data_IF_577103795927
#
_entry.id   IF_577103795927
#
_cell.length_a   1.000
_cell.length_b   1.000
_cell.length_c   1.000
_cell.angle_alpha   90.00
_cell.angle_beta   90.00
_cell.angle_gamma   90.00
#
_symmetry.space_group_name_H-M   'P 1'
#
loop_
_entity.id
_entity.type
_entity.pdbx_description
1 polymer ?
#
# COMPACT_ATOMS: atom_id res chain seq x y z
N UNK A 1 -0.68 5.85 -4.20
CA UNK A 1 -1.86 5.83 -3.18
C UNK A 1 -1.42 5.51 -2.03
N UNK A 2 -0.16 5.91 -1.60
CA UNK A 2 0.01 5.58 -0.17
C UNK A 2 -0.62 7.14 0.64
N UNK A 3 -0.56 7.95 0.10
CA UNK A 3 -1.36 9.41 1.07
C UNK A 3 -2.95 9.50 1.14
N UNK A 4 -3.38 8.94 0.31
CA UNK A 4 -5.01 8.74 0.41
C UNK A 4 -5.87 7.06 0.38
N UNK A 5 -4.68 6.36 1.21
CA UNK A 5 -5.31 4.94 1.09
C UNK A 5 -6.58 5.06 2.42
N UNK A 6 -7.19 3.90 2.33
CA UNK A 6 -7.39 3.11 1.18
C UNK A 6 -8.38 3.70 0.06
N UNK A 7 -8.42 4.56 0.01
CA UNK A 7 -9.92 5.10 -1.46
C UNK A 7 -8.62 4.92 -2.87
N UNK A 8 -7.71 5.65 -2.62
CA UNK A 8 -6.73 5.86 -3.82
C UNK A 8 -5.93 4.80 -4.44
N UNK A 9 -5.93 3.00 -3.44
CA UNK A 9 -5.34 2.19 -3.20
C UNK A 9 -6.67 1.50 -4.43
N UNK A 10 -7.59 1.19 -3.99
CA UNK A 10 -8.83 0.95 -4.54
C UNK A 10 -9.23 1.29 -5.81
N UNK A 11 -9.10 2.76 -6.39
CA UNK A 11 -9.18 3.55 -7.86
C UNK A 11 -8.19 2.77 -8.27
N UNK A 12 -6.94 2.67 -7.84
CA UNK A 12 -5.75 1.82 -8.93
C UNK A 12 -6.09 0.34 -8.99
N UNK A 13 -6.28 -0.09 -8.05
CA UNK A 13 -6.96 -1.58 -8.71
C UNK A 13 -8.26 -2.08 -9.74
N UNK A 14 -8.93 -0.71 -9.86
CA UNK A 14 -9.90 -0.55 -10.29
C UNK A 14 -9.73 -0.17 -11.84
N UNK A 15 -8.78 0.65 -12.20
CA UNK A 15 -8.21 1.35 -13.33
C UNK A 15 -7.38 -0.34 -13.92
N UNK A 16 -8.64 -0.51 -15.25
CA UNK A 16 -8.00 -1.42 -15.73
C UNK A 16 -6.66 -1.97 -17.07
N UNK A 17 -6.10 -0.27 -17.39
CA UNK A 17 -4.85 -0.01 -17.34
C UNK A 17 -3.97 -0.59 -16.80
N UNK A 18 -3.58 -0.70 -15.76
CA UNK A 18 -3.18 -0.88 -14.44
C UNK A 18 -3.07 -2.20 -13.80
N UNK A 19 -4.10 -2.81 -14.22
CA UNK A 19 -3.97 -4.51 -13.41
C UNK A 19 -3.23 -5.16 -14.12
N UNK A 20 -2.41 -5.34 -15.52
CA UNK A 20 -1.72 -5.80 -16.17
C UNK A 20 -0.18 -5.70 -15.18
N UNK A 21 0.33 -4.96 -14.58
CA UNK A 21 1.30 -3.95 -14.32
C UNK A 21 1.61 -5.03 -12.70
N UNK A 22 2.29 -6.21 -12.61
CA UNK A 22 2.73 -6.71 -11.29
C UNK A 22 2.84 -5.67 -9.97
N UNK A 23 4.14 -4.96 -10.72
CA UNK A 23 4.54 -3.81 -9.64
C UNK A 23 3.29 -2.92 -9.09
N UNK A 24 2.58 -2.35 -9.79
CA UNK A 24 1.29 -1.53 -9.43
C UNK A 24 0.25 -2.08 -8.63
N UNK A 25 0.21 -3.16 -8.50
CA UNK A 25 -0.84 -4.45 -8.03
C UNK A 25 -0.60 -4.23 -6.75
N UNK A 26 0.80 -4.77 -7.00
CA UNK A 26 1.33 -4.93 -5.39
C UNK A 26 1.66 -3.46 -4.56
N UNK A 27 2.03 -2.62 -4.79
CA UNK A 27 1.70 -1.21 -4.39
C UNK A 27 0.31 -0.79 -4.06
N UNK A 28 -0.34 -1.22 -4.60
CA UNK A 28 -2.02 -0.95 -4.69
C UNK A 28 -2.79 -1.58 -3.65
N UNK A 29 -2.32 -3.31 -3.64
CA UNK A 29 -2.51 -3.89 -2.36
C UNK A 29 -1.71 -3.37 -0.90
N UNK A 30 -0.79 -2.88 -1.02
CA UNK A 30 0.09 -2.92 0.27
C UNK A 30 -0.07 -1.84 0.70
N UNK A 31 -0.43 -0.84 -0.13
CA UNK A 31 -1.10 0.86 0.33
C UNK A 31 -2.45 0.68 0.90
N UNK A 32 -3.40 -0.38 0.41
CA UNK A 32 -4.69 -0.71 1.16
C UNK A 32 -4.68 -1.24 2.49
N UNK A 33 -3.98 -1.88 2.26
CA UNK A 33 -3.71 -2.67 3.70
C UNK A 33 -3.37 -1.61 4.86
N UNK A 34 -2.24 -0.58 4.66
CA UNK A 34 -1.47 -0.16 5.35
C UNK A 34 -2.36 1.25 5.74
N UNK A 35 -3.19 2.02 5.35
CA UNK A 35 -4.67 2.39 4.89
C UNK A 35 -5.42 1.42 5.96
N UNK A 36 -5.46 0.67 5.93
CA UNK A 36 -6.22 -0.46 6.89
C UNK A 36 -6.20 -0.37 8.74
N UNK A 37 -4.74 -0.31 8.77
CA UNK A 37 -3.96 -0.80 9.81
C UNK A 37 -3.81 0.78 9.93
N UNK A 38 -3.78 1.72 9.37
CA UNK A 38 -3.51 3.19 9.80
C UNK A 38 -5.01 3.87 10.43
N UNK A 39 -6.13 3.25 9.99
CA UNK A 39 -7.25 3.59 10.71
C UNK A 39 -7.26 2.77 12.02
N UNK A 40 -6.82 1.56 12.01
CA UNK A 40 -7.10 0.83 13.25
C UNK A 40 -6.11 1.27 14.39
N UNK A 41 -5.01 1.80 14.44
CA UNK A 41 -4.27 2.05 14.85
C UNK A 41 -4.36 3.76 15.27
N UNK A 42 -5.46 4.35 14.18
CA UNK A 42 -5.27 5.74 15.22
C UNK A 42 -6.43 5.76 15.94
N UNK A 43 -7.31 4.41 16.64
CA UNK A 43 -8.06 4.64 18.01
C UNK A 43 -6.71 4.93 19.11
N UNK A 44 -5.54 4.30 18.49
CA UNK A 44 -4.58 3.88 19.67
C UNK A 44 -3.72 5.50 19.91
N UNK A 45 -3.87 6.72 18.99
CA UNK A 45 -3.29 7.95 18.93
C UNK A 45 -1.78 7.28 18.21
N UNK A 46 -1.51 6.37 17.33
CA UNK A 46 -0.32 5.91 17.23
C UNK A 46 -0.57 5.75 15.35
N UNK A 47 -1.74 6.07 14.99
CA UNK A 47 -2.01 6.06 13.46
C UNK A 47 -1.10 7.38 12.47
N UNK A 48 -0.71 8.14 13.22
CA UNK A 48 0.41 9.28 12.51
C UNK A 48 1.72 8.46 12.05
N UNK A 49 2.22 7.82 13.10
CA UNK A 49 3.30 7.34 12.42
C UNK A 49 3.07 6.38 11.38
N UNK A 50 2.35 5.52 11.14
CA UNK A 50 1.83 4.38 9.98
C UNK A 50 1.57 5.29 9.08
N UNK A 51 0.63 6.66 9.05
CA UNK A 51 0.93 7.61 7.59
C UNK A 51 2.60 8.12 7.54
N UNK A 52 3.01 8.54 8.05
CA UNK A 52 4.71 8.80 7.51
C UNK A 52 5.13 7.99 7.28
N UNK A 53 5.05 6.87 7.69
CA UNK A 53 5.73 5.16 7.39
C UNK A 53 4.90 5.10 5.77
N UNK A 54 3.84 5.20 5.58
CA UNK A 54 3.17 5.09 3.97
C UNK A 54 3.52 6.16 2.94
N UNK A 55 3.91 7.62 3.44
CA UNK A 55 4.65 8.32 2.61
C UNK A 55 5.77 8.08 2.43
N UNK A 56 6.74 7.36 3.18
CA UNK A 56 7.72 7.15 2.79
C UNK A 56 8.08 6.22 2.10
N UNK A 57 7.50 4.57 1.75
CA UNK A 57 7.11 4.28 1.47
C UNK A 57 6.65 4.22 -0.35
N UNK A 58 5.83 5.44 -0.27
CA UNK A 58 5.26 6.12 -1.50
C UNK A 58 6.02 6.40 -2.43
N UNK A 59 6.93 7.31 -1.65
CA UNK A 59 8.28 8.15 -1.95
C UNK A 59 9.27 6.91 -2.73
N UNK A 60 9.56 6.01 -1.78
CA UNK A 60 10.33 4.74 -2.77
C UNK A 60 9.62 3.81 -4.00
N UNK A 61 8.59 3.74 -3.82
CA UNK A 61 7.53 3.02 -5.25
C UNK A 61 7.85 3.92 -6.00
N UNK A 62 7.85 5.25 -6.12
CA UNK A 62 7.73 5.94 -7.13
C UNK A 62 9.07 6.37 -7.72
N UNK A 63 10.19 5.84 -6.76
CA UNK A 63 11.65 5.77 -7.38
C UNK A 63 11.65 4.38 -8.62
N UNK A 64 10.55 3.49 -8.54
CA UNK A 64 10.98 2.05 -9.07
C UNK A 64 11.55 1.21 -8.18
N UNK A 65 11.53 1.23 -6.63
CA UNK A 65 11.89 0.37 -5.96
C UNK A 65 10.66 -0.40 -5.00
N UNK A 66 11.26 -1.61 -5.19
CA UNK A 66 10.12 -2.94 -4.80
C UNK A 66 10.39 -2.10 -2.93
N UNK A 67 9.12 -1.66 -2.87
CA UNK A 67 9.17 -1.56 -1.34
C UNK A 67 8.97 -2.83 -0.85
N UNK A 68 9.36 -3.50 0.72
CA UNK A 68 9.20 -4.53 1.33
C UNK A 68 9.14 -3.82 2.77
N UNK A 69 7.47 -4.45 3.42
CA UNK A 69 6.88 -4.42 4.69
C UNK A 69 6.53 -5.33 4.91
N UNK A 70 7.58 -5.72 6.59
CA UNK A 70 7.14 -6.92 6.71
C UNK A 70 5.66 -7.40 7.36
N UNK A 71 5.39 -9.09 6.51
CA UNK A 71 4.44 -9.28 7.02
C UNK A 71 3.09 -8.99 5.74
N UNK A 72 3.24 -7.44 5.62
CA UNK A 72 2.23 -6.97 4.38
C UNK A 72 2.86 -7.81 2.68
N UNK A 73 4.11 -7.57 2.97
CA UNK A 73 4.51 -8.25 1.55
C UNK A 73 4.39 -9.18 1.53
N UNK A 74 4.73 -9.89 2.23
CA UNK A 74 4.06 -11.99 2.68
C UNK A 74 3.10 -12.38 2.09
N UNK A 75 2.15 -11.73 2.87
CA UNK A 75 0.73 -11.86 2.63
C UNK A 75 0.26 -11.42 0.91
N UNK A 76 0.97 -10.06 0.37
CA UNK A 76 0.08 -9.88 -0.66
C UNK A 76 1.12 -10.80 -2.23
N UNK A 77 2.40 -11.11 -1.50
CA UNK A 77 3.26 -12.05 -2.35
C UNK A 77 2.41 -13.52 -2.18
N UNK A 78 2.28 -14.33 -1.40
CA UNK A 78 1.31 -15.63 -1.19
C UNK A 78 -0.27 -14.93 -1.48
N UNK A 79 -1.02 -14.16 -1.95
CA UNK A 79 -1.82 -13.90 -2.75
C UNK A 79 -1.86 -14.04 -4.51
N UNK A 80 -0.91 -14.12 -4.84
CA UNK A 80 -0.32 -14.04 -6.39
C UNK A 80 -0.20 -12.68 -6.61
N UNK A 81 -0.49 -12.02 -6.26
CA UNK A 81 -0.79 -10.36 -6.36
C UNK A 81 0.81 -9.56 -6.50
N UNK A 82 1.80 -10.60 -6.42
CA UNK A 82 3.18 -9.85 -6.90
C UNK A 82 4.30 -11.29 -7.30
#
# INVERSE_FOLDING_TARGET
SYVFSPLVGIIVLLLEDKKDRPFIKYNAAVSIILGIVGVLLSWLCIGILVWFYAIYLGIRSYQGEWVEVPIVSDFVRNQGWA
#
